data_IF_102943441402
#
_entry.id   IF_102943441402
#
_cell.length_a   1.000
_cell.length_b   1.000
_cell.length_c   1.000
_cell.angle_alpha   90.00
_cell.angle_beta   90.00
_cell.angle_gamma   90.00
#
_symmetry.space_group_name_H-M   'P 1'
#
loop_
_entity.id
_entity.type
_entity.pdbx_description
1 polymer ?
#
# COMPACT_ATOMS: atom_id res chain seq x y z
N UNK A 1 13.67 21.96 -6.65
CA UNK A 1 12.98 21.63 -6.96
C UNK A 1 12.06 21.08 -8.53
N UNK A 2 12.85 22.25 -8.94
CA UNK A 2 12.26 21.69 -10.50
C UNK A 2 13.14 20.48 -11.17
N UNK A 3 12.25 19.82 -11.63
CA UNK A 3 13.02 18.50 -12.42
C UNK A 3 13.21 17.46 -11.16
N UNK A 4 12.68 17.50 -10.70
CA UNK A 4 12.45 17.05 -8.82
C UNK A 4 10.86 16.32 -8.61
N UNK A 5 11.30 14.55 -8.39
CA UNK A 5 9.88 14.31 -8.06
C UNK A 5 9.85 14.49 -5.93
N UNK A 6 8.76 14.74 -5.99
CA UNK A 6 8.56 15.00 -4.54
C UNK A 6 8.03 14.06 -3.40
N UNK A 7 7.85 13.93 -2.33
CA UNK A 7 7.62 13.10 -1.45
C UNK A 7 6.40 13.61 -0.41
N UNK A 8 5.28 14.24 -0.12
CA UNK A 8 4.58 14.33 0.93
C UNK A 8 4.28 13.39 1.66
N UNK A 9 4.23 13.19 2.67
CA UNK A 9 3.87 12.30 3.59
C UNK A 9 2.38 12.29 4.22
N UNK A 10 1.85 13.52 3.69
CA UNK A 10 0.06 13.17 3.78
C UNK A 10 -0.43 13.71 2.71
N UNK A 11 -1.73 14.05 3.38
CA UNK A 11 -2.67 14.51 1.91
C UNK A 11 -2.19 15.88 1.39
N UNK A 12 -2.30 15.85 0.53
CA UNK A 12 -2.09 17.39 -0.33
C UNK A 12 -3.42 17.87 -0.95
N UNK A 13 -3.49 19.22 -1.11
CA UNK A 13 -4.97 20.15 -1.91
C UNK A 13 -4.54 20.39 -3.08
N UNK A 14 -5.17 20.98 -3.86
CA UNK A 14 -5.47 21.59 -5.33
C UNK A 14 -4.14 22.72 -4.95
N UNK A 15 -3.80 23.29 -3.96
CA UNK A 15 -3.27 24.67 -4.28
C UNK A 15 -1.39 24.31 -4.18
N UNK A 16 -1.69 23.00 -3.13
CA UNK A 16 0.30 22.62 -3.37
C UNK A 16 -0.07 22.30 -4.77
N UNK A 17 -0.66 21.53 -5.55
CA UNK A 17 -0.59 20.03 -6.22
C UNK A 17 0.02 21.50 -7.46
N UNK A 18 -0.76 22.74 -8.14
CA UNK A 18 -0.45 23.94 -8.62
C UNK A 18 0.38 24.37 -8.39
N UNK A 19 0.97 24.50 -7.01
CA UNK A 19 2.17 25.00 -6.61
C UNK A 19 3.35 24.23 -7.46
N UNK A 20 3.19 23.37 -7.01
CA UNK A 20 4.24 22.06 -7.81
C UNK A 20 4.42 22.42 -9.39
N UNK A 21 3.59 22.18 -9.74
CA UNK A 21 3.25 22.00 -10.95
C UNK A 21 3.99 23.54 -11.81
N UNK A 22 4.14 24.83 -11.25
CA UNK A 22 4.02 25.98 -11.34
C UNK A 22 5.87 26.11 -11.08
N UNK A 23 6.53 25.59 -10.13
CA UNK A 23 7.52 25.31 -9.82
C UNK A 23 8.47 24.32 -11.38
N UNK A 24 7.54 23.35 -11.50
CA UNK A 24 8.18 22.43 -12.94
C UNK A 24 8.91 21.17 -12.00
N UNK A 25 7.71 20.96 -11.00
CA UNK A 25 8.07 19.54 -9.98
C UNK A 25 7.27 18.32 -11.50
N UNK A 26 8.10 16.84 -11.46
CA UNK A 26 7.74 15.86 -12.34
C UNK A 26 7.17 15.06 -11.74
N UNK A 27 6.77 14.94 -10.49
CA UNK A 27 5.85 14.04 -9.80
C UNK A 27 5.64 14.37 -8.43
N UNK A 28 4.64 13.92 -7.46
CA UNK A 28 4.20 13.54 -6.53
C UNK A 28 3.80 12.80 -5.91
N UNK A 29 4.41 12.31 -4.62
CA UNK A 29 3.81 11.29 -4.18
C UNK A 29 3.33 11.40 -2.94
N UNK A 30 2.10 10.96 -2.67
CA UNK A 30 1.18 11.76 -1.31
C UNK A 30 0.43 10.60 -0.73
N UNK A 31 0.05 10.59 0.44
CA UNK A 31 -0.76 10.14 0.97
C UNK A 31 -2.00 9.69 0.56
N UNK A 32 -2.87 10.89 0.33
CA UNK A 32 -4.09 11.14 -0.05
C UNK A 32 -4.41 12.93 -0.98
N UNK A 33 -5.50 12.58 -1.91
CA UNK A 33 -6.26 13.83 -1.85
C UNK A 33 -7.24 13.80 -2.10
N UNK A 34 -8.46 14.89 -1.95
CA UNK A 34 -9.93 14.64 -2.68
C UNK A 34 -10.01 14.33 -4.23
N UNK A 35 -10.99 13.25 -4.22
CA UNK A 35 -11.60 12.90 -5.67
C UNK A 35 -11.79 13.85 -6.87
N UNK A 36 -12.65 14.85 -5.81
CA UNK A 36 -13.28 16.16 -7.18
C UNK A 36 -11.65 17.05 -7.19
N UNK A 37 -10.78 17.19 -6.66
CA UNK A 37 -9.43 17.72 -6.49
C UNK A 37 -8.99 17.28 -8.12
N UNK A 38 -8.81 15.73 -8.46
CA UNK A 38 -8.31 14.97 -9.28
C UNK A 38 -9.02 15.48 -10.76
N UNK A 39 -10.61 15.75 -10.60
CA UNK A 39 -11.30 16.21 -11.61
C UNK A 39 -10.63 17.63 -12.16
N UNK A 40 -10.46 18.58 -11.18
CA UNK A 40 -10.34 19.61 -11.14
C UNK A 40 -8.63 19.94 -12.20
N UNK A 41 -7.79 19.26 -11.99
CA UNK A 41 -6.55 18.97 -12.34
C UNK A 41 -6.34 18.36 -13.78
N UNK A 42 -7.35 17.39 -14.05
CA UNK A 42 -7.28 16.70 -15.30
C UNK A 42 -8.09 17.47 -16.36
N UNK A 43 -9.00 18.51 -15.80
CA UNK A 43 -10.33 18.67 -16.51
C UNK A 43 -11.30 17.59 -16.79
N UNK A 44 -11.19 16.68 -16.47
CA UNK A 44 -12.56 15.70 -16.51
C UNK A 44 -12.74 14.86 -15.63
N UNK A 45 -14.02 13.90 -15.35
CA UNK A 45 -14.61 13.35 -14.40
C UNK A 45 -13.34 11.41 -14.80
N UNK A 46 -12.63 11.30 -13.42
CA UNK A 46 -11.86 10.10 -13.79
C UNK A 46 -12.34 8.34 -14.36
N UNK A 47 -14.42 8.42 -13.89
CA UNK A 47 -14.70 7.59 -14.34
C UNK A 47 -14.07 6.07 -13.90
N UNK A 48 -13.92 5.04 -14.63
CA UNK A 48 -13.35 3.51 -15.10
C UNK A 48 -11.81 3.82 -14.28
N UNK A 49 -11.40 4.77 -14.05
CA UNK A 49 -9.73 5.36 -13.90
C UNK A 49 -8.88 4.74 -14.83
N UNK A 50 -8.65 4.76 -15.79
CA UNK A 50 -8.00 5.28 -16.49
C UNK A 50 -6.95 6.32 -16.49
N UNK A 51 -5.68 6.17 -16.44
CA UNK A 51 -5.40 7.68 -16.45
C UNK A 51 -3.51 7.09 -16.48
N UNK A 52 -2.89 8.51 -15.91
CA UNK A 52 -1.41 8.70 -15.68
C UNK A 52 -0.89 8.59 -17.28
N UNK A 53 -1.22 8.98 -18.18
CA UNK A 53 -0.76 9.44 -19.68
C UNK A 53 -0.96 10.61 -19.88
N UNK A 54 -1.61 11.89 -19.40
CA UNK A 54 -1.92 13.37 -19.13
C UNK A 54 -0.39 13.94 -19.09
N UNK A 55 -0.07 14.53 -20.31
CA UNK A 55 0.95 15.83 -19.82
C UNK A 55 1.06 16.67 -18.89
N UNK A 56 0.78 16.31 -17.60
CA UNK A 56 0.72 17.21 -16.46
C UNK A 56 1.80 16.54 -15.70
N UNK A 57 2.03 17.09 -14.25
CA UNK A 57 2.69 16.71 -13.01
C UNK A 57 2.12 15.29 -12.59
N UNK A 58 3.01 14.33 -12.82
CA UNK A 58 2.68 12.87 -12.11
C UNK A 58 2.14 12.53 -10.91
N UNK A 59 1.05 12.41 -10.16
CA UNK A 59 0.57 12.00 -8.60
C UNK A 59 0.32 10.96 -8.76
N UNK A 60 0.97 10.61 -8.17
CA UNK A 60 0.98 8.88 -6.87
C UNK A 60 0.58 8.96 -5.68
N UNK A 61 -1.16 8.43 -5.74
CA UNK A 61 -1.35 8.08 -4.10
C UNK A 61 -1.23 6.81 -3.18
N UNK A 62 -1.01 7.04 -2.45
CA UNK A 62 -0.40 5.47 -1.49
C UNK A 62 -1.15 5.19 -0.59
N UNK A 63 -2.50 5.76 -0.15
CA UNK A 63 -4.02 5.56 0.78
C UNK A 63 -4.78 5.30 -0.15
N UNK A 64 -4.83 6.50 -1.43
CA UNK A 64 -6.40 6.41 -2.42
C UNK A 64 -6.80 8.02 -1.85
N UNK A 65 -8.22 8.27 -2.02
CA UNK A 65 -9.06 9.60 -1.70
C UNK A 65 -9.27 10.01 -0.14
N UNK A 66 -8.95 11.29 0.25
CA UNK A 66 -9.54 11.83 1.35
C UNK A 66 -8.00 12.35 1.89
N UNK A 67 -8.61 12.83 2.73
CA UNK A 67 -7.48 13.23 3.88
C UNK A 67 -6.62 12.30 5.32
N UNK A 68 -5.61 11.47 4.48
CA UNK A 68 -5.48 10.20 4.67
C UNK A 68 -3.61 10.53 4.64
N UNK A 69 -2.88 10.50 5.81
CA UNK A 69 -1.58 10.47 5.87
C UNK A 69 -0.73 9.04 5.54
N UNK A 70 0.13 9.35 4.76
CA UNK A 70 0.51 8.13 4.14
C UNK A 70 1.54 7.11 5.42
N UNK A 71 1.39 5.92 5.60
CA UNK A 71 1.65 5.03 6.25
C UNK A 71 3.40 4.99 6.57
N UNK A 72 3.77 5.44 7.96
CA UNK A 72 4.89 5.72 8.26
C UNK A 72 5.58 4.92 7.67
N UNK A 73 5.78 3.25 7.31
CA UNK A 73 6.23 2.64 6.64
C UNK A 73 6.69 2.68 5.41
N UNK A 74 5.78 3.23 4.64
CA UNK A 74 6.17 3.72 3.15
C UNK A 74 6.86 5.12 3.05
N UNK A 75 6.41 6.19 3.77
CA UNK A 75 7.50 7.15 4.11
C UNK A 75 8.63 7.00 4.44
N UNK A 76 8.90 5.90 5.45
CA UNK A 76 10.45 6.16 5.91
C UNK A 76 11.37 5.20 4.60
N UNK A 77 10.58 4.16 4.18
CA UNK A 77 10.91 3.97 2.85
C UNK A 77 11.75 4.95 1.71
N UNK A 78 10.89 5.72 1.56
CA UNK A 78 10.80 7.01 0.51
C UNK A 78 11.97 7.86 1.30
N UNK A 79 11.61 7.83 2.13
CA UNK A 79 12.98 9.17 3.28
C UNK A 79 13.95 8.38 2.79
N UNK A 80 14.27 7.50 3.74
CA UNK A 80 15.92 6.81 3.31
C UNK A 80 16.40 6.56 1.51
N UNK A 81 15.68 6.81 0.60
CA UNK A 81 16.21 6.89 -0.72
C UNK A 81 16.19 8.43 -1.25
N UNK A 82 15.76 9.60 -0.30
CA UNK A 82 16.24 10.71 -0.60
C UNK A 82 17.64 11.61 -1.32
N UNK A 83 17.00 12.20 -2.14
CA UNK A 83 18.58 12.44 -2.98
C UNK A 83 19.18 11.43 -4.15
N UNK A 84 18.23 10.64 -4.14
CA UNK A 84 18.73 9.02 -5.28
C UNK A 84 18.36 9.54 -6.54
N UNK A 85 18.37 8.94 -7.89
CA UNK A 85 17.90 8.65 -9.27
C UNK A 85 16.84 8.07 -9.14
N UNK A 86 15.42 8.51 -9.62
CA UNK A 86 14.24 7.98 -9.48
C UNK A 86 13.24 7.99 -10.72
N UNK A 87 12.92 7.20 -11.19
CA UNK A 87 11.83 7.61 -12.14
C UNK A 87 10.43 6.64 -11.44
N UNK A 88 8.94 7.53 -11.94
CA UNK A 88 7.49 7.66 -11.55
C UNK A 88 7.05 7.31 -13.02
N UNK A 89 6.15 6.15 -12.84
CA UNK A 89 5.05 5.97 -13.73
C UNK A 89 3.85 6.27 -12.96
N UNK A 90 2.99 6.77 -12.96
CA UNK A 90 1.87 7.19 -12.84
C UNK A 90 0.24 6.25 -13.81
N UNK A 91 0.79 5.38 -14.33
CA UNK A 91 -0.12 4.64 -15.24
C UNK A 91 -0.86 4.10 -14.65
N UNK A 92 -2.14 3.95 -14.10
CA UNK A 92 -2.97 3.24 -13.36
C UNK A 92 -4.33 2.85 -14.60
N UNK A 93 -4.76 1.55 -14.12
CA UNK A 93 -6.21 0.90 -14.89
C UNK A 93 -6.50 -0.30 -13.78
N UNK A 94 -7.57 0.19 -13.59
CA UNK A 94 -8.42 -0.89 -12.61
C UNK A 94 -9.28 -2.01 -13.23
N UNK A 95 -9.81 -2.08 -14.29
CA UNK A 95 -9.93 -3.02 -15.06
C UNK A 95 -9.36 -3.57 -16.18
N UNK A 96 -9.68 -4.92 -16.88
CA UNK A 96 -9.03 -5.69 -17.60
C UNK A 96 -7.97 -5.66 -17.87
N UNK A 97 -6.87 -5.98 -17.11
CA UNK A 97 -5.43 -5.79 -17.39
C UNK A 97 -5.05 -4.28 -16.54
N UNK A 98 -4.85 -5.13 -14.94
CA UNK A 98 -4.28 -4.07 -14.00
C UNK A 98 -3.70 -3.37 -14.57
N UNK A 99 -2.99 -2.00 -14.60
CA UNK A 99 -1.76 -0.86 -14.03
C UNK A 99 -2.02 -0.70 -12.75
N UNK A 100 -0.68 -0.79 -12.44
CA UNK A 100 -0.39 0.11 -11.16
C UNK A 100 0.75 1.36 -11.37
N UNK A 101 0.25 2.19 -10.21
CA UNK A 101 1.49 3.52 -10.55
C UNK A 101 3.13 1.90 -9.59
N UNK A 102 3.96 3.05 -10.33
CA UNK A 102 5.00 2.16 -10.14
C UNK A 102 6.15 3.55 -9.96
N UNK A 103 7.42 3.16 -8.97
CA UNK A 103 8.13 4.10 -8.56
C UNK A 103 9.08 3.00 -8.30
N UNK A 104 10.07 3.76 -9.58
CA UNK A 104 11.67 3.19 -9.56
C UNK A 104 12.40 4.09 -9.06
N UNK A 105 13.43 3.74 -7.94
CA UNK A 105 14.66 4.30 -7.39
C UNK A 105 15.91 3.16 -7.72
N UNK A 106 16.78 3.86 -8.43
CA UNK A 106 18.18 3.63 -8.71
C UNK A 106 18.77 2.97 -7.33
N UNK A 107 18.97 1.47 -7.18
CA UNK A 107 19.86 0.98 -6.18
C UNK A 107 21.33 0.98 -6.49
N UNK A 108 22.10 1.15 -5.51
CA UNK A 108 23.52 1.11 -5.85
C UNK A 108 24.57 -0.35 -5.59
N UNK A 109 23.05 -1.35 -5.87
CA UNK A 109 23.88 -3.06 -5.87
C UNK A 109 24.33 -3.03 -4.87
N UNK A 110 24.56 -2.57 -3.98
CA UNK A 110 24.80 -2.88 -2.00
C UNK A 110 23.31 -3.61 -1.34
N UNK A 111 22.63 -3.01 -2.00
CA UNK A 111 21.30 -4.36 -0.85
C UNK A 111 21.38 -5.79 -1.54
N UNK A 112 21.50 -6.62 -0.60
CA UNK A 112 21.06 -7.95 -0.39
C UNK A 112 20.04 -8.04 -0.86
N UNK A 113 19.51 -8.56 -1.95
CA UNK A 113 18.89 -9.31 -2.21
C UNK A 113 17.62 -9.97 -1.55
N UNK A 114 17.47 -9.89 -0.55
CA UNK A 114 16.78 -11.12 0.44
C UNK A 114 16.10 -12.33 -0.72
N UNK A 115 17.05 -13.29 -0.26
CA UNK A 115 15.97 -14.40 -1.18
C UNK A 115 15.24 -14.63 -0.77
N UNK A 116 13.74 -14.64 -0.88
CA UNK A 116 13.01 -15.00 0.07
C UNK A 116 12.55 -16.23 -0.29
N UNK A 117 12.81 -17.47 0.50
CA UNK A 117 12.06 -18.79 0.82
C UNK A 117 10.88 -18.89 0.26
N UNK A 118 10.16 -19.99 -0.25
CA UNK A 118 8.61 -20.21 -0.02
C UNK A 118 8.45 -20.72 1.39
N UNK A 119 9.32 -21.14 2.26
CA UNK A 119 9.32 -21.52 3.32
C UNK A 119 8.95 -20.32 4.18
N UNK A 120 9.29 -18.93 3.98
CA UNK A 120 8.69 -17.88 4.48
C UNK A 120 7.65 -17.16 4.23
N UNK A 121 6.66 -17.73 3.83
CA UNK A 121 5.38 -17.51 3.26
C UNK A 121 4.34 -18.37 3.97
N UNK A 122 4.99 -19.24 4.62
CA UNK A 122 4.02 -20.55 5.27
C UNK A 122 3.89 -19.93 6.82
N UNK A 123 2.14 -20.31 6.80
CA UNK A 123 2.11 -19.45 8.25
C UNK A 123 2.26 -20.37 9.14
N UNK A 124 2.95 -20.00 9.88
CA UNK A 124 3.82 -21.01 11.62
C UNK A 124 3.07 -20.10 12.42
N UNK A 125 3.27 -20.95 13.70
CA UNK A 125 3.41 -20.60 14.93
C UNK A 125 4.37 -19.15 14.84
N UNK A 126 4.32 -18.04 15.73
CA UNK A 126 5.11 -16.89 15.44
C UNK A 126 4.64 -16.03 14.48
N UNK A 127 4.48 -16.42 13.59
CA UNK A 127 4.32 -15.90 11.85
C UNK A 127 3.35 -14.35 12.28
N UNK A 128 4.21 -13.13 11.83
CA UNK A 128 3.34 -11.87 11.69
C UNK A 128 2.25 -12.27 10.96
N UNK A 129 0.90 -11.71 11.31
CA UNK A 129 0.00 -11.47 10.24
C UNK A 129 -0.57 -10.67 9.60
N UNK A 130 -1.62 -10.20 8.44
CA UNK A 130 -2.90 -9.22 8.25
C UNK A 130 -3.65 -10.19 7.93
N UNK A 131 -5.38 -9.88 8.82
CA UNK A 131 -6.41 -10.03 8.75
C UNK A 131 -6.81 -9.33 6.94
N UNK A 132 -7.40 -10.32 6.41
CA UNK A 132 -7.44 -9.80 4.73
C UNK A 132 -9.35 -9.93 4.26
N UNK A 133 -10.00 -10.30 5.70
CA UNK A 133 -11.32 -10.07 5.45
C UNK A 133 -11.72 -9.71 6.95
N UNK A 134 -13.29 -9.17 6.55
CA UNK A 134 -13.99 -8.99 7.75
C UNK A 134 -14.55 -10.09 8.62
N UNK A 135 -14.56 -10.10 10.19
CA UNK A 135 -14.68 -8.55 10.72
C UNK A 135 -13.54 -7.64 11.40
N UNK A 136 -12.11 -8.56 10.94
CA UNK A 136 -10.99 -7.72 11.33
C UNK A 136 -10.12 -7.01 10.49
N UNK A 137 -10.38 -7.08 9.43
CA UNK A 137 -9.99 -6.93 8.01
C UNK A 137 -9.13 -5.69 8.39
N UNK A 138 -7.62 -5.62 7.81
CA UNK A 138 -6.85 -4.63 8.31
C UNK A 138 -6.05 -5.19 9.28
N UNK A 139 -6.28 -5.56 10.76
CA UNK A 139 -5.31 -5.62 12.06
C UNK A 139 -4.62 -6.53 11.55
N UNK A 140 -3.78 -6.59 12.03
CA UNK A 140 -2.16 -7.00 12.40
C UNK A 140 -1.90 -7.82 13.28
N UNK A 141 -2.09 -8.93 13.58
CA UNK A 141 -1.42 -9.82 14.44
C UNK A 141 -0.18 -11.06 14.70
N UNK A 142 -0.07 -11.75 16.01
CA UNK A 142 0.69 -12.81 16.16
C UNK A 142 -0.03 -14.00 16.40
N UNK A 143 0.22 -14.92 15.50
CA UNK A 143 0.32 -16.67 14.95
C UNK A 143 0.42 -16.91 16.69
N UNK A 144 -0.73 -17.81 17.36
CA UNK A 144 -0.23 -18.18 18.91
C UNK A 144 -0.25 -19.69 18.24
N UNK A 145 -0.97 -20.11 17.73
CA UNK A 145 -2.09 -21.62 17.35
C UNK A 145 -1.83 -22.14 16.58
N UNK A 146 -1.35 -23.09 15.90
CA UNK A 146 -2.07 -23.63 14.75
C UNK A 146 -3.41 -24.90 14.67
N UNK A 147 -4.40 -25.10 15.45
CA UNK A 147 -4.92 -26.26 15.78
C UNK A 147 -5.70 -26.91 14.65
N UNK A 148 -5.32 -28.34 15.01
CA UNK A 148 -4.84 -29.33 13.91
C UNK A 148 -6.39 -29.76 12.94
N UNK A 149 -7.63 -29.35 14.34
CA UNK A 149 -9.01 -29.73 14.14
C UNK A 149 -9.38 -28.74 13.11
N UNK A 150 -10.52 -29.20 12.59
CA UNK A 150 -11.20 -28.32 12.19
C UNK A 150 -12.26 -27.47 12.85
N UNK A 151 -12.57 -26.51 12.55
CA UNK A 151 -13.88 -25.27 13.59
C UNK A 151 -14.71 -25.53 12.71
N UNK A 152 -15.78 -24.89 13.49
CA UNK A 152 -16.92 -25.11 12.43
C UNK A 152 -17.23 -23.50 12.71
N UNK A 153 -17.16 -22.82 11.22
CA UNK A 153 -17.92 -21.11 11.51
C UNK A 153 -19.16 -21.00 11.37
N UNK A 154 -19.49 -20.15 11.72
CA UNK A 154 -21.16 -19.68 11.49
C UNK A 154 -21.82 -20.26 10.55
N UNK A 155 -21.35 -20.17 8.94
CA UNK A 155 -21.45 -20.68 8.50
C UNK A 155 -21.62 -22.22 7.86
N UNK A 156 -21.69 -22.80 8.80
CA UNK A 156 -21.64 -24.50 9.32
C UNK A 156 -20.40 -25.00 8.80
N UNK A 157 -19.54 -24.34 7.88
CA UNK A 157 -18.08 -24.65 7.11
C UNK A 157 -17.39 -25.59 8.20
N UNK A 158 -16.57 -26.04 7.52
CA UNK A 158 -15.86 -27.02 8.56
C UNK A 158 -14.39 -26.24 7.88
N UNK A 159 -13.60 -25.36 8.46
CA UNK A 159 -11.79 -24.65 8.16
C UNK A 159 -10.95 -24.98 8.85
N UNK A 160 -10.02 -24.85 8.70
CA UNK A 160 -8.74 -24.75 9.00
C UNK A 160 -8.55 -22.99 10.04
N UNK A 161 -8.32 -23.12 11.21
CA UNK A 161 -8.11 -22.11 11.55
C UNK A 161 -6.48 -21.82 12.48
N UNK A 162 -6.43 -20.19 12.47
CA UNK A 162 -5.45 -20.24 12.89
C UNK A 162 -5.79 -19.34 14.74
N UNK A 163 -5.27 -19.45 15.90
CA UNK A 163 -5.58 -18.43 17.22
C UNK A 163 -4.25 -17.02 16.84
N UNK A 164 -5.19 -16.20 16.75
CA UNK A 164 -4.30 -14.45 16.38
C UNK A 164 -4.53 -14.22 17.74
N UNK A 165 -2.93 -13.65 18.22
CA UNK A 165 -3.14 -12.17 19.39
C UNK A 165 -2.82 -10.97 18.41
N UNK A 166 -3.85 -10.11 18.82
CA UNK A 166 -3.82 -8.35 18.43
C UNK A 166 -3.15 -7.81 19.48
N UNK A 167 -2.66 -6.44 18.72
CA UNK A 167 -1.68 -5.63 19.62
C UNK A 167 -2.34 -5.31 21.05
N UNK A 168 -3.70 -5.80 20.98
CA UNK A 168 -4.57 -4.99 22.58
C UNK A 168 -4.71 -6.15 23.08
N UNK A 169 -3.74 -7.68 23.22
CA UNK A 169 -3.78 -8.53 23.44
C UNK A 169 -5.02 -9.71 23.63
N UNK A 170 -5.85 -9.12 22.74
CA UNK A 170 -7.16 -9.65 21.95
C UNK A 170 -6.66 -11.12 21.70
N UNK A 171 -6.98 -12.62 21.93
CA UNK A 171 -7.09 -13.73 21.28
C UNK A 171 -8.05 -13.92 20.07
N UNK A 172 -7.98 -14.03 19.09
CA UNK A 172 -9.24 -14.57 18.18
C UNK A 172 -9.10 -15.74 17.21
N UNK A 173 -10.27 -16.40 17.02
CA UNK A 173 -10.04 -17.54 16.18
C UNK A 173 -10.31 -17.43 15.01
N UNK A 174 -9.53 -17.73 14.11
CA UNK A 174 -9.62 -16.80 12.05
C UNK A 174 -9.08 -17.93 11.10
N UNK A 175 -10.11 -18.13 10.91
CA UNK A 175 -9.78 -19.12 9.73
C UNK A 175 -8.12 -18.78 8.66
N UNK A 176 -7.51 -19.55 8.12
CA UNK A 176 -6.36 -18.98 8.12
C UNK A 176 -6.58 -18.98 6.41
N UNK A 177 -7.10 -19.14 5.35
CA UNK A 177 -7.64 -18.87 4.49
C UNK A 177 -8.04 -16.94 4.61
N UNK A 178 -8.08 -16.44 5.59
CA UNK A 178 -8.53 -14.84 5.87
C UNK A 178 -7.57 -13.84 6.21
N UNK A 179 -6.16 -14.55 6.38
CA UNK A 179 -4.91 -14.26 6.87
C UNK A 179 -3.73 -14.23 5.68
N UNK A 180 -3.30 -13.22 5.31
CA UNK A 180 -1.58 -13.25 4.83
C UNK A 180 -0.21 -13.27 5.96
N UNK A 181 0.48 -13.70 5.19
CA UNK A 181 1.71 -13.27 6.30
C UNK A 181 2.20 -11.91 5.71
N UNK A 182 3.07 -11.19 6.94
CA UNK A 182 3.53 -10.28 6.74
C UNK A 182 4.85 -10.96 7.20
N UNK A 183 5.86 -10.47 6.04
CA UNK A 183 7.39 -10.75 5.76
C UNK A 183 8.04 -9.43 6.45
N UNK A 184 7.90 -9.55 7.86
CA UNK A 184 9.12 -8.90 9.11
C UNK A 184 10.30 -8.73 8.87
N UNK A 185 11.04 -7.51 8.15
CA UNK A 185 12.43 -7.29 7.63
C UNK A 185 13.40 -7.87 8.95
#
# INVERSE_FOLDING_TARGET
LKNKIIVCGSYINLEIYEKAKSIGIKGIVCGGIDYNTISEILGYSLGVAITGTEDTTTLILTEGFGNIDMAPRTFNILKENNNKDVSINGATQIRAGVLRPEIFIKSDGSGQSKTFKEEDLVISEGSIIRVIREPYFGQIGKIVSLPYELDQMESETKVRVAEVQFEDNTKKIIPRTNLEVILSN
#
